data_IF_901516377016
#
_entry.id   IF_901516377016
#
_cell.length_a   1.000
_cell.length_b   1.000
_cell.length_c   1.000
_cell.angle_alpha   90.00
_cell.angle_beta   90.00
_cell.angle_gamma   90.00
#
_symmetry.space_group_name_H-M   'P 1'
#
loop_
_entity.id
_entity.type
_entity.pdbx_description
1 polymer ?
#
# COMPACT_ATOMS: atom_id res chain seq x y z
N UNK A 1 32.38 -4.43 24.38
CA UNK A 1 33.60 -4.29 23.47
C UNK A 1 33.63 -2.67 22.79
N UNK A 2 34.42 -2.27 23.69
CA UNK A 2 34.54 -0.31 23.22
C UNK A 2 35.08 -0.33 21.37
N UNK A 3 34.43 0.14 20.59
CA UNK A 3 34.14 0.76 19.21
C UNK A 3 35.51 2.03 19.29
N UNK A 4 36.50 1.89 18.77
CA UNK A 4 37.22 3.01 18.79
C UNK A 4 37.56 3.57 17.52
N UNK A 5 37.70 4.83 17.38
CA UNK A 5 38.25 5.57 15.41
C UNK A 5 39.17 6.89 16.20
N UNK A 6 40.49 6.15 15.88
CA UNK A 6 41.64 6.82 16.83
C UNK A 6 41.95 6.92 17.77
N UNK A 7 41.86 8.23 18.18
CA UNK A 7 41.56 8.67 19.67
C UNK A 7 39.94 9.21 20.36
N UNK A 8 39.10 8.81 19.51
CA UNK A 8 37.97 9.30 20.08
C UNK A 8 37.12 8.16 20.35
N UNK A 9 36.68 7.91 21.37
CA UNK A 9 35.25 6.99 22.00
C UNK A 9 34.12 7.55 21.42
N UNK A 10 33.62 6.77 20.38
CA UNK A 10 32.48 7.09 19.80
C UNK A 10 31.68 6.40 20.43
N UNK A 11 31.28 5.06 21.10
CA UNK A 11 30.67 4.30 21.94
C UNK A 11 31.02 3.94 23.21
N UNK A 12 30.82 4.82 24.43
CA UNK A 12 31.80 4.04 25.91
C UNK A 12 31.45 3.07 26.06
N UNK A 13 32.02 2.01 26.49
CA UNK A 13 31.71 0.86 26.73
C UNK A 13 30.25 0.57 28.22
N UNK A 14 30.25 2.05 28.93
CA UNK A 14 28.97 1.98 29.87
C UNK A 14 27.95 2.97 29.57
N UNK A 15 27.77 3.09 28.26
CA UNK A 15 26.20 3.65 27.80
C UNK A 15 25.33 3.15 28.10
N UNK A 16 24.80 3.65 29.30
CA UNK A 16 23.29 3.25 29.79
C UNK A 16 22.23 4.35 29.25
N UNK A 17 21.51 4.16 28.83
CA UNK A 17 20.06 5.39 28.06
C UNK A 17 18.84 5.19 29.05
N UNK A 18 18.40 5.70 30.32
CA UNK A 18 17.39 5.64 30.53
C UNK A 18 16.28 5.85 29.98
N UNK A 19 15.81 4.76 29.41
CA UNK A 19 14.84 5.01 28.58
C UNK A 19 12.94 4.82 29.42
N UNK A 20 13.03 4.57 30.45
CA UNK A 20 12.14 4.48 31.15
C UNK A 20 11.44 5.64 31.97
N UNK A 21 12.43 6.72 31.92
CA UNK A 21 11.95 8.02 32.06
C UNK A 21 11.15 8.39 31.74
N UNK A 22 10.67 8.30 30.07
CA UNK A 22 10.19 8.76 28.98
C UNK A 22 9.04 7.94 29.12
N UNK A 23 8.64 6.71 29.10
CA UNK A 23 7.79 5.75 29.00
C UNK A 23 6.15 6.67 28.91
N UNK A 24 6.20 7.14 29.76
CA UNK A 24 4.76 8.13 30.36
C UNK A 24 4.70 8.89 28.74
N UNK A 25 5.69 10.02 27.85
CA UNK A 25 5.51 10.56 27.27
C UNK A 25 5.33 9.42 25.84
N UNK A 26 6.15 8.89 25.75
CA UNK A 26 5.81 7.65 24.29
C UNK A 26 4.57 6.91 24.22
N UNK A 27 3.93 6.91 25.54
CA UNK A 27 2.27 5.92 25.65
C UNK A 27 1.73 6.99 25.38
N UNK A 28 2.22 8.17 25.77
CA UNK A 28 0.88 9.48 25.83
C UNK A 28 0.56 9.73 24.13
N UNK A 29 2.01 9.80 22.96
CA UNK A 29 2.31 9.76 21.94
C UNK A 29 1.41 8.92 21.51
N UNK A 30 1.53 7.32 21.40
CA UNK A 30 1.07 6.20 20.79
C UNK A 30 -0.34 6.06 21.14
N UNK A 31 -1.22 6.35 22.01
CA UNK A 31 -2.02 6.28 22.41
C UNK A 31 -3.18 7.58 21.49
N UNK A 32 -2.21 8.91 21.67
CA UNK A 32 -3.02 9.96 20.71
C UNK A 32 -2.64 9.31 19.27
N UNK A 33 -1.44 8.83 18.46
CA UNK A 33 -1.69 8.45 17.32
C UNK A 33 -2.78 7.24 16.93
N UNK A 34 -3.01 6.41 17.37
CA UNK A 34 -4.02 5.34 17.60
C UNK A 34 -5.22 5.81 17.50
N UNK A 35 -5.91 7.04 18.33
CA UNK A 35 -6.91 7.81 18.77
C UNK A 35 -7.25 8.63 16.61
N UNK A 36 -5.92 9.62 16.69
CA UNK A 36 -6.22 10.35 15.28
C UNK A 36 -6.29 8.91 14.41
N UNK A 37 -5.17 7.49 14.30
CA UNK A 37 -5.52 6.99 13.03
C UNK A 37 -7.58 6.48 12.96
N UNK A 38 -7.81 6.15 14.06
CA UNK A 38 -9.56 5.72 14.29
C UNK A 38 -10.56 7.20 13.77
N UNK A 39 -9.53 8.16 14.22
CA UNK A 39 -10.95 8.99 14.25
C UNK A 39 -10.43 9.50 11.95
N UNK A 40 -9.72 9.22 11.77
CA UNK A 40 -9.50 9.43 10.20
C UNK A 40 -10.02 8.36 9.30
N UNK A 41 -9.86 7.58 10.37
CA UNK A 41 -10.65 5.92 9.66
C UNK A 41 -12.28 6.24 9.78
N UNK A 42 -12.88 6.80 10.58
CA UNK A 42 -13.84 7.16 10.80
C UNK A 42 -14.52 8.14 9.96
N UNK A 43 -13.85 9.16 9.38
CA UNK A 43 -13.94 10.46 8.75
C UNK A 43 -14.11 10.17 7.20
N UNK A 44 -12.98 9.34 7.12
CA UNK A 44 -12.89 9.29 5.64
C UNK A 44 -13.04 7.97 4.61
N UNK A 45 -13.29 7.04 5.69
CA UNK A 45 -13.35 5.62 5.54
C UNK A 45 -12.49 4.97 5.38
N UNK A 46 -12.26 3.81 4.98
CA UNK A 46 -11.41 3.18 4.12
C UNK A 46 -11.50 3.03 2.85
N UNK A 47 -10.47 2.36 2.08
CA UNK A 47 -10.40 1.84 0.72
C UNK A 47 -10.93 0.53 0.92
N UNK A 48 -11.79 0.05 0.35
CA UNK A 48 -12.68 -1.38 0.25
C UNK A 48 -11.96 -1.80 -0.93
N UNK A 49 -11.50 -2.89 -0.69
CA UNK A 49 -11.05 -4.13 -2.10
C UNK A 49 -12.14 -4.73 -2.98
N UNK A 50 -11.60 -5.32 -3.84
CA UNK A 50 -13.26 -5.91 -4.76
C UNK A 50 -13.55 -7.03 -3.88
N UNK A 51 -12.72 -7.69 -3.07
CA UNK A 51 -13.36 -8.42 -2.13
C UNK A 51 -14.75 -7.63 -0.84
N UNK A 52 -14.70 -6.91 -1.17
CA UNK A 52 -16.03 -6.31 -0.27
C UNK A 52 -16.61 -5.42 -1.35
N UNK A 53 -16.78 -4.57 -2.09
CA UNK A 53 -17.68 -4.39 -2.98
C UNK A 53 -17.56 -4.74 -3.33
N UNK A 54 -17.41 -6.12 -4.09
CA UNK A 54 -17.73 -6.57 -5.40
C UNK A 54 -17.11 -6.42 -6.28
N UNK A 55 -16.72 -7.29 -7.64
CA UNK A 55 -15.77 -6.68 -8.50
C UNK A 55 -15.76 -7.78 -9.47
N UNK A 56 -15.08 -7.59 -10.95
CA UNK A 56 -14.64 -8.45 -11.57
C UNK A 56 -13.25 -8.27 -11.50
N UNK A 57 -12.19 -9.28 -11.54
CA UNK A 57 -10.43 -9.23 -11.39
C UNK A 57 -10.17 -9.63 -12.72
N UNK A 58 -9.45 -9.46 -13.70
CA UNK A 58 -9.30 -9.96 -15.03
C UNK A 58 -7.99 -10.34 -15.46
N UNK A 59 -7.56 -11.25 -15.10
CA UNK A 59 -5.55 -11.52 -15.98
C UNK A 59 -5.77 -11.87 -17.31
N UNK A 60 -4.84 -10.56 -17.32
CA UNK A 60 -4.27 -10.69 -18.84
C UNK A 60 -3.27 -10.84 -18.99
N UNK A 61 -2.45 -11.32 -20.17
CA UNK A 61 -1.03 -11.75 -20.30
C UNK A 61 -1.30 -11.58 -21.85
N UNK A 62 -0.38 -10.00 -22.24
CA UNK A 62 -0.17 -9.22 -23.40
C UNK A 62 1.30 -9.56 -23.61
N UNK A 63 1.43 -10.80 -25.11
CA UNK A 63 2.55 -10.65 -26.14
C UNK A 63 3.26 -9.65 -26.01
N UNK A 64 2.92 -8.60 -26.65
CA UNK A 64 3.51 -7.11 -27.11
C UNK A 64 4.17 -6.33 -25.75
N UNK A 65 5.57 -6.51 -25.67
CA UNK A 65 6.19 -5.69 -25.29
C UNK A 65 5.95 -4.40 -24.63
N UNK A 66 5.80 -3.39 -25.50
CA UNK A 66 5.53 -2.21 -26.18
C UNK A 66 4.03 -2.00 -25.00
N UNK A 67 3.09 -3.10 -24.94
CA UNK A 67 2.07 -2.59 -23.80
C UNK A 67 2.23 -2.58 -22.11
N UNK A 68 2.36 -1.31 -22.02
CA UNK A 68 2.17 -0.61 -20.82
C UNK A 68 0.96 -0.62 -19.82
N UNK A 69 1.31 -0.70 -18.68
CA UNK A 69 0.05 -0.32 -17.57
C UNK A 69 -1.05 0.90 -18.16
N UNK A 70 -0.43 1.84 -18.71
CA UNK A 70 -0.91 3.04 -18.92
C UNK A 70 -2.04 2.88 -19.82
N UNK A 71 -1.61 2.10 -21.22
CA UNK A 71 -2.76 2.22 -22.24
C UNK A 71 -3.95 1.24 -21.68
N UNK A 72 -3.70 0.01 -20.91
CA UNK A 72 -4.30 -1.07 -20.45
C UNK A 72 -5.29 0.22 -19.83
N UNK A 73 -4.79 0.73 -18.32
CA UNK A 73 -5.56 2.20 -17.98
C UNK A 73 -6.29 2.20 -18.91
N UNK A 74 -5.77 3.25 -20.31
CA UNK A 74 -6.72 4.01 -20.62
C UNK A 74 -7.80 3.18 -21.85
N UNK A 75 -7.46 2.52 -22.29
CA UNK A 75 -8.73 1.23 -22.31
C UNK A 75 -9.98 1.41 -21.87
N UNK A 76 -9.53 0.72 -20.91
CA UNK A 76 -10.39 0.39 -19.51
C UNK A 76 -11.36 1.36 -19.20
N UNK A 77 -10.41 2.76 -19.05
CA UNK A 77 -11.32 3.80 -18.70
C UNK A 77 -12.53 4.24 -20.09
N UNK A 78 -11.84 4.16 -21.31
CA UNK A 78 -12.14 4.56 -22.30
C UNK A 78 -13.49 3.63 -22.50
N UNK A 79 -13.44 2.56 -22.00
CA UNK A 79 -14.49 1.24 -22.51
C UNK A 79 -15.94 1.42 -21.26
N UNK A 80 -15.13 2.73 -20.06
CA UNK A 80 -16.50 2.81 -18.80
C UNK A 80 -16.83 2.17 -17.70
N UNK A 81 -15.48 1.24 -17.65
CA UNK A 81 -15.63 0.50 -16.53
C UNK A 81 -14.93 0.62 -15.34
N UNK A 82 -15.71 2.24 -15.01
CA UNK A 82 -15.78 2.74 -13.69
C UNK A 82 -14.61 3.07 -13.13
N UNK A 83 -13.72 2.80 -11.16
CA UNK A 83 -13.14 2.48 -11.17
C UNK A 83 -12.02 1.68 -11.22
N UNK A 84 -11.16 1.95 -12.40
CA UNK A 84 -10.17 0.30 -12.74
C UNK A 84 -8.87 0.61 -12.06
N UNK A 85 -8.34 -0.39 -11.37
CA UNK A 85 -6.99 -0.56 -11.11
C UNK A 85 -5.98 -1.84 -11.68
N UNK A 86 -5.55 -1.08 -12.46
CA UNK A 86 -4.42 -2.34 -12.98
C UNK A 86 -3.21 -2.23 -12.20
N UNK A 87 -2.86 -3.59 -11.89
CA UNK A 87 -1.21 -3.75 -11.14
C UNK A 87 -0.40 -4.80 -12.03
N UNK A 88 1.11 -4.66 -12.71
CA UNK A 88 1.18 -5.27 -13.24
C UNK A 88 2.00 -6.45 -12.25
N UNK A 89 1.84 -7.54 -12.53
CA UNK A 89 2.20 -8.96 -12.29
C UNK A 89 3.74 -9.44 -12.79
N UNK A 90 4.65 -9.38 -12.10
CA UNK A 90 6.09 -9.60 -12.16
C UNK A 90 5.56 -10.55 -12.41
N UNK A 91 5.43 -11.58 -12.85
CA UNK A 91 5.55 -12.76 -13.42
C UNK A 91 7.33 -13.58 -13.81
N UNK A 92 8.39 -13.95 -12.93
CA UNK A 92 9.39 -14.10 -13.20
C UNK A 92 9.51 -15.50 -14.18
N UNK A 93 8.62 -16.35 -14.32
CA UNK A 93 8.77 -16.71 -15.87
C UNK A 93 9.11 -15.97 -17.12
N UNK A 94 9.80 -15.60 -17.39
CA UNK A 94 10.08 -14.63 -18.60
C UNK A 94 9.68 -15.67 -19.95
N UNK A 95 8.80 -15.83 -20.21
CA UNK A 95 8.99 -16.83 -21.42
C UNK A 95 7.33 -16.25 -22.60
N UNK A 96 6.55 -15.17 -21.83
CA UNK A 96 5.27 -15.55 -23.22
C UNK A 96 4.76 -14.01 -22.77
N UNK A 97 5.18 -13.08 -22.16
CA UNK A 97 4.87 -11.51 -22.06
C UNK A 97 4.78 -10.90 -20.91
N UNK A 98 3.88 -9.76 -20.88
CA UNK A 98 3.84 -8.69 -19.70
C UNK A 98 2.43 -9.28 -18.96
N UNK A 99 2.25 -9.45 -17.82
CA UNK A 99 1.13 -10.27 -17.13
C UNK A 99 0.35 -8.67 -16.18
N UNK A 100 -0.82 -8.31 -16.77
CA UNK A 100 -1.31 -7.49 -15.90
C UNK A 100 -2.48 -8.06 -15.23
N UNK A 101 -2.86 -7.65 -14.36
CA UNK A 101 -4.38 -7.90 -13.11
C UNK A 101 -5.12 -6.56 -13.13
N UNK A 102 -6.46 -6.58 -14.31
CA UNK A 102 -7.35 -5.62 -13.84
C UNK A 102 -8.26 -5.82 -13.23
N UNK A 103 -8.45 -4.79 -12.36
CA UNK A 103 -9.47 -5.16 -11.15
C UNK A 103 -10.10 -3.83 -11.50
N UNK A 104 -11.69 -4.48 -11.88
CA UNK A 104 -12.96 -3.62 -11.80
C UNK A 104 -13.93 -3.66 -10.51
N UNK A 105 -13.37 -2.29 -9.96
CA UNK A 105 -14.16 -2.14 -9.02
C UNK A 105 -15.58 -1.56 -8.57
N UNK A 106 -16.68 -1.83 -8.14
CA UNK A 106 -18.10 -1.77 -8.03
C UNK A 106 -18.10 -0.50 -7.01
N UNK A 107 -18.76 1.03 -7.31
CA UNK A 107 -18.60 1.72 -5.96
C UNK A 107 -19.95 1.73 -5.27
N UNK A 108 -19.67 1.87 -3.71
CA UNK A 108 -20.64 1.73 -2.87
C UNK A 108 -21.76 2.77 -3.19
N UNK A 109 -23.14 2.36 -3.18
CA UNK A 109 -24.25 2.70 -3.65
C UNK A 109 -25.10 3.18 -5.02
N UNK A 110 -24.45 2.57 -6.06
CA UNK A 110 -24.71 2.53 -7.20
C UNK A 110 -26.10 1.19 -7.46
N UNK A 111 -25.91 0.50 -6.53
CA UNK A 111 -27.50 -0.73 -6.85
C UNK A 111 -28.26 0.02 -5.89
N UNK A 112 -28.43 0.96 -5.41
CA UNK A 112 -29.62 1.37 -4.25
C UNK A 112 -30.52 2.39 -4.84
N UNK A 113 -30.71 1.91 -6.19
CA UNK A 113 -31.01 3.27 -7.33
C UNK A 113 -32.00 2.65 -8.41
N UNK A 114 -32.36 1.38 -8.26
CA UNK A 114 -32.67 0.42 -9.50
C UNK A 114 -34.05 -0.22 -8.30
#
# INVERSE_FOLDING_TARGET
MSFKLGNIEVFPANMSFDFMKWRGLSIGISLALVIASIVVIAVKGINYSIDFLGGAEVNVTIADPEFNREKVLKIAEQAGLGKVEVTTLSDKAKAAGQSFVVRIQRERGQDERE
#
